data_IF_861580162559
#
_entry.id   IF_861580162559
#
_cell.length_a   1.000
_cell.length_b   1.000
_cell.length_c   1.000
_cell.angle_alpha   90.00
_cell.angle_beta   90.00
_cell.angle_gamma   90.00
#
_symmetry.space_group_name_H-M   'P 1'
#
loop_
_entity.id
_entity.type
_entity.pdbx_description
1 polymer ?
#
# COMPACT_ATOMS: atom_id res chain seq x y z
N UNK A 1 -2.91 -17.25 21.30
CA UNK A 1 -2.19 -17.41 20.50
C UNK A 1 -0.87 -18.35 20.86
N UNK A 2 -1.48 -19.67 20.04
CA UNK A 2 0.03 -20.90 19.77
C UNK A 2 0.88 -19.97 19.19
N UNK A 3 0.99 -19.34 18.34
CA UNK A 3 2.20 -19.11 17.49
C UNK A 3 2.28 -17.43 17.71
N UNK A 4 2.31 -16.96 18.47
CA UNK A 4 2.68 -15.42 18.86
C UNK A 4 2.01 -14.44 17.57
N UNK A 5 2.40 -13.20 17.56
CA UNK A 5 2.25 -11.99 16.64
C UNK A 5 3.91 -11.31 16.06
N UNK A 6 4.22 -11.19 14.43
CA UNK A 6 4.91 -10.50 14.46
C UNK A 6 6.52 -11.03 14.85
N UNK A 7 7.58 -10.34 14.92
CA UNK A 7 8.83 -10.68 14.92
C UNK A 7 9.12 -11.93 15.78
N UNK A 8 8.06 -12.01 16.82
CA UNK A 8 8.34 -13.74 17.32
C UNK A 8 7.20 -14.35 17.12
N UNK A 9 6.58 -14.60 16.00
CA UNK A 9 5.96 -15.78 15.10
C UNK A 9 6.53 -16.58 14.85
N UNK A 10 6.38 -17.89 15.66
CA UNK A 10 6.75 -18.82 15.23
C UNK A 10 6.51 -19.82 14.59
N UNK A 11 6.60 -20.87 13.91
CA UNK A 11 6.51 -21.63 13.11
C UNK A 11 5.28 -22.85 13.41
N UNK A 12 4.37 -23.24 12.89
CA UNK A 12 3.44 -24.76 13.57
C UNK A 12 4.30 -25.62 12.71
N UNK A 13 5.28 -25.80 11.98
CA UNK A 13 5.89 -26.75 11.84
C UNK A 13 7.04 -27.34 12.85
N UNK A 14 7.35 -26.01 13.77
CA UNK A 14 8.35 -26.83 14.86
C UNK A 14 7.84 -27.03 15.96
N UNK A 15 6.63 -26.80 16.05
CA UNK A 15 5.22 -27.71 17.67
C UNK A 15 5.54 -28.75 17.71
N UNK A 16 5.36 -29.38 18.86
CA UNK A 16 4.60 -30.60 18.96
C UNK A 16 3.23 -30.72 18.37
N UNK A 17 2.94 -32.02 18.18
CA UNK A 17 1.72 -32.51 17.45
C UNK A 17 1.07 -32.09 18.22
N UNK A 18 0.52 -32.48 19.56
CA UNK A 18 -0.65 -32.77 20.23
C UNK A 18 -0.98 -30.91 20.30
N UNK A 19 0.36 -29.78 20.66
CA UNK A 19 -0.43 -28.42 20.82
C UNK A 19 -0.60 -27.89 19.37
N UNK A 20 -0.35 -28.42 17.79
CA UNK A 20 -0.52 -28.32 16.56
C UNK A 20 -2.28 -28.93 16.57
N UNK A 21 -2.63 -30.13 17.05
CA UNK A 21 -3.78 -30.69 16.95
C UNK A 21 -5.21 -29.78 17.87
N UNK A 22 -4.51 -28.88 19.12
CA UNK A 22 -5.23 -28.58 20.12
C UNK A 22 -5.69 -27.39 19.30
N UNK A 23 -4.86 -26.67 19.12
CA UNK A 23 -4.71 -25.23 18.23
C UNK A 23 -5.83 -25.46 17.28
N UNK A 24 -5.79 -26.38 15.89
CA UNK A 24 -6.36 -26.95 15.01
C UNK A 24 -7.71 -27.26 15.19
N UNK A 25 -8.06 -27.99 16.22
CA UNK A 25 -9.53 -28.61 16.79
C UNK A 25 -10.40 -27.28 17.05
N UNK A 26 -9.66 -26.45 18.19
CA UNK A 26 -10.26 -25.34 18.47
C UNK A 26 -10.71 -24.19 17.36
N UNK A 27 -9.33 -23.96 16.79
CA UNK A 27 -10.15 -23.01 15.12
C UNK A 27 -11.41 -23.34 14.67
N UNK A 28 -11.45 -24.93 13.81
CA UNK A 28 -12.37 -25.93 13.35
C UNK A 28 -13.35 -25.44 14.04
N UNK A 29 -13.52 -26.27 15.63
CA UNK A 29 -14.73 -25.73 16.59
C UNK A 29 -15.20 -24.54 16.56
N UNK A 30 -14.68 -23.82 16.58
CA UNK A 30 -15.24 -22.36 16.80
C UNK A 30 -16.01 -21.73 15.05
N UNK A 31 -15.18 -22.00 14.40
CA UNK A 31 -15.71 -21.61 13.03
C UNK A 31 -16.55 -22.06 12.42
N UNK A 32 -16.81 -23.78 13.04
CA UNK A 32 -17.99 -24.33 12.64
C UNK A 32 -19.36 -23.86 13.58
N UNK A 33 -19.37 -23.46 14.99
CA UNK A 33 -19.91 -22.83 15.69
C UNK A 33 -20.58 -21.70 15.42
N UNK A 34 -19.79 -20.72 15.05
CA UNK A 34 -19.94 -19.48 13.85
C UNK A 34 -21.25 -19.43 12.94
N UNK A 35 -20.94 -20.92 12.16
CA UNK A 35 -21.50 -20.74 10.89
C UNK A 35 -22.81 -20.79 10.49
N UNK A 36 -23.87 -20.86 11.51
CA UNK A 36 -25.17 -20.70 11.40
C UNK A 36 -25.47 -19.55 11.78
N UNK A 37 -25.10 -18.89 12.87
CA UNK A 37 -25.58 -18.07 13.25
C UNK A 37 -25.17 -16.85 12.22
N UNK A 38 -23.85 -16.58 11.50
CA UNK A 38 -23.42 -15.63 10.56
C UNK A 38 -24.44 -16.34 9.05
N UNK A 39 -24.68 -17.37 8.78
CA UNK A 39 -25.84 -17.91 7.53
C UNK A 39 -27.05 -16.97 7.95
N UNK A 40 -27.48 -16.79 9.22
CA UNK A 40 -29.07 -16.36 9.64
C UNK A 40 -28.83 -14.70 9.73
N UNK A 41 -27.34 -13.84 9.91
CA UNK A 41 -27.48 -12.32 9.98
C UNK A 41 -27.27 -12.13 8.37
N UNK A 42 -26.41 -13.15 7.68
CA UNK A 42 -26.71 -12.92 6.34
C UNK A 42 -27.78 -13.01 5.30
N UNK A 43 -28.52 -13.66 5.71
CA UNK A 43 -30.35 -13.82 5.12
C UNK A 43 -30.65 -12.74 5.45
N UNK A 44 -30.97 -12.18 6.53
CA UNK A 44 -31.89 -11.49 7.53
C UNK A 44 -31.43 -10.36 6.64
N UNK A 45 -29.98 -10.08 6.28
CA UNK A 45 -29.61 -8.77 5.76
C UNK A 45 -29.53 -8.78 3.90
N UNK A 46 -30.29 -10.10 3.07
CA UNK A 46 -30.64 -10.04 1.84
C UNK A 46 -28.85 -9.90 1.53
N UNK A 47 -27.44 -10.51 2.00
CA UNK A 47 -26.46 -10.82 1.48
C UNK A 47 -26.20 -12.27 1.19
N UNK A 48 -27.12 -12.95 1.73
CA UNK A 48 -26.98 -14.90 1.52
C UNK A 48 -26.50 -14.70 -0.32
N UNK A 49 -26.93 -14.09 -1.38
CA UNK A 49 -27.15 -14.69 -2.00
C UNK A 49 -25.84 -14.05 -2.91
N UNK A 50 -25.12 -12.47 -2.75
CA UNK A 50 -24.01 -12.25 -2.89
C UNK A 50 -22.84 -13.15 -2.34
N UNK A 51 -23.14 -13.64 -1.27
CA UNK A 51 -22.19 -14.33 -0.34
C UNK A 51 -21.63 -15.68 -1.29
N UNK A 52 -22.89 -15.85 -1.88
CA UNK A 52 -23.48 -17.28 -2.39
C UNK A 52 -22.71 -17.84 -3.46
N UNK A 53 -22.73 -16.77 -4.64
CA UNK A 53 -22.83 -16.59 -5.94
C UNK A 53 -22.10 -16.08 -6.37
N UNK A 54 -21.05 -15.01 -5.51
CA UNK A 54 -20.26 -14.23 -6.16
C UNK A 54 -18.99 -14.46 -4.96
N UNK A 55 -19.21 -14.56 -3.52
CA UNK A 55 -17.86 -14.10 -3.09
C UNK A 55 -17.16 -15.54 -2.75
N UNK A 56 -18.09 -16.60 -2.42
CA UNK A 56 -17.35 -17.99 -2.42
C UNK A 56 -16.61 -18.40 -3.88
N UNK A 57 -17.58 -18.37 -4.86
CA UNK A 57 -17.02 -18.64 -6.36
C UNK A 57 -15.67 -17.70 -6.75
N UNK A 58 -15.86 -16.36 -6.08
CA UNK A 58 -14.30 -15.84 -6.52
C UNK A 58 -12.95 -16.39 -5.14
N UNK A 59 -13.25 -17.28 -4.23
CA UNK A 59 -12.16 -17.23 -3.12
C UNK A 59 -11.11 -18.36 -4.09
N UNK A 60 -11.56 -19.03 -4.85
CA UNK A 60 -10.62 -20.31 -5.87
C UNK A 60 -10.00 -19.34 -6.97
N UNK A 61 -10.43 -18.60 -7.34
CA UNK A 61 -10.03 -17.30 -8.40
C UNK A 61 -8.82 -16.98 -7.94
N UNK A 62 -8.69 -16.55 -6.97
CA UNK A 62 -7.99 -15.51 -6.40
C UNK A 62 -6.88 -16.09 -5.79
N UNK A 63 -6.98 -17.14 -5.07
CA UNK A 63 -5.94 -18.21 -4.98
C UNK A 63 -5.35 -18.53 -6.21
N UNK A 64 -6.13 -18.88 -6.94
CA UNK A 64 -5.43 -19.48 -8.57
C UNK A 64 -4.38 -18.06 -9.25
N UNK A 65 -4.61 -17.04 -8.92
CA UNK A 65 -4.18 -15.62 -9.44
C UNK A 65 -3.16 -15.62 -8.47
N UNK A 66 -2.57 -15.77 -7.34
CA UNK A 66 -1.89 -15.52 -6.57
C UNK A 66 -0.53 -17.05 -6.58
N UNK A 67 -1.23 -17.70 -6.77
CA UNK A 67 -0.42 -18.69 -7.20
C UNK A 67 0.49 -18.72 -8.43
N UNK A 68 -0.41 -18.40 -9.41
CA UNK A 68 -0.09 -17.96 -10.89
C UNK A 68 1.02 -17.15 -10.98
N UNK A 69 0.96 -15.86 -9.58
CA UNK A 69 2.03 -14.66 -10.39
C UNK A 69 2.04 -13.92 -11.25
N UNK A 70 2.77 -13.17 -11.02
CA UNK A 70 3.01 -12.45 -12.61
C UNK A 70 4.62 -12.31 -12.91
N UNK A 71 4.82 -12.39 -14.23
CA UNK A 71 6.09 -12.17 -14.75
C UNK A 71 6.80 -10.58 -14.86
N UNK A 72 7.87 -10.41 -14.36
CA UNK A 72 8.26 -9.42 -14.51
C UNK A 72 9.89 -8.69 -15.76
N UNK A 73 9.38 -8.00 -16.51
CA UNK A 73 10.98 -7.51 -17.22
C UNK A 73 11.73 -6.78 -16.16
N UNK A 74 12.78 -7.26 -15.70
CA UNK A 74 13.49 -6.76 -14.60
C UNK A 74 14.86 -5.86 -15.67
N UNK A 75 15.23 -5.88 -16.89
CA UNK A 75 15.76 -5.74 -17.58
C UNK A 75 15.33 -4.16 -17.84
N UNK A 76 13.98 -3.68 -18.62
CA UNK A 76 13.00 -2.79 -18.55
C UNK A 76 13.15 -2.04 -17.20
N UNK A 77 12.61 -2.40 -16.25
CA UNK A 77 12.42 -1.82 -14.90
C UNK A 77 14.06 -1.47 -14.56
N UNK A 78 15.10 -1.88 -14.56
CA UNK A 78 16.54 -1.48 -14.42
C UNK A 78 16.44 -0.02 -15.76
N UNK A 79 15.87 -0.40 -16.91
CA UNK A 79 16.61 0.97 -17.57
C UNK A 79 15.91 2.09 -16.96
N UNK A 80 14.23 1.63 -16.95
CA UNK A 80 13.28 2.70 -16.50
C UNK A 80 13.99 3.43 -14.92
N UNK A 81 14.19 2.43 -14.26
CA UNK A 81 15.19 3.31 -12.90
C UNK A 81 16.31 3.93 -12.84
N UNK A 82 16.81 3.96 -14.36
CA UNK A 82 18.46 4.66 -14.64
C UNK A 82 17.95 5.73 -15.22
N UNK A 83 16.71 6.08 -15.92
CA UNK A 83 16.22 7.26 -16.77
C UNK A 83 15.33 8.19 -15.70
N UNK A 84 14.71 7.53 -14.88
CA UNK A 84 14.12 7.83 -13.76
C UNK A 84 14.89 8.74 -12.91
N UNK A 85 15.92 7.99 -12.32
CA UNK A 85 17.33 9.06 -11.46
C UNK A 85 18.01 9.64 -11.76
N UNK A 86 18.47 10.00 -13.67
CA UNK A 86 18.60 10.88 -14.05
C UNK A 86 17.44 12.21 -14.36
N UNK A 87 16.23 12.02 -14.85
CA UNK A 87 15.00 13.25 -14.50
C UNK A 87 15.78 13.35 -13.14
N UNK A 88 15.19 13.11 -11.85
CA UNK A 88 15.09 13.03 -10.39
C UNK A 88 16.77 13.94 -10.23
N UNK A 89 17.77 13.83 -10.92
CA UNK A 89 18.94 14.74 -10.83
C UNK A 89 18.55 15.91 -11.55
N UNK A 90 18.35 15.95 -12.45
CA UNK A 90 18.22 17.46 -12.62
C UNK A 90 17.07 18.34 -12.04
N UNK A 91 15.95 17.74 -11.61
CA UNK A 91 14.89 18.39 -11.26
C UNK A 91 15.33 18.73 -9.51
N UNK A 92 16.16 17.75 -8.90
CA UNK A 92 16.69 17.49 -7.76
C UNK A 92 17.68 19.45 -7.89
N UNK A 93 18.50 19.60 -9.15
CA UNK A 93 19.38 20.73 -9.56
C UNK A 93 18.69 21.99 -9.70
N UNK A 94 17.76 21.66 -10.14
CA UNK A 94 16.73 22.92 -10.78
C UNK A 94 15.85 23.58 -9.39
N UNK A 95 15.87 22.44 -8.34
CA UNK A 95 15.26 22.74 -6.92
C UNK A 95 16.02 23.45 -6.25
N UNK A 96 17.48 23.04 -6.57
CA UNK A 96 18.77 23.53 -5.37
C UNK A 96 18.74 24.95 -5.94
N UNK A 97 18.89 25.43 -7.26
CA UNK A 97 19.29 26.40 -8.13
C UNK A 97 17.91 27.26 -7.92
N UNK A 98 17.21 27.05 -7.71
CA UNK A 98 15.52 28.30 -7.33
C UNK A 98 15.95 28.23 -6.04
N UNK A 99 16.36 28.01 -4.69
CA UNK A 99 16.60 28.18 -3.79
C UNK A 99 17.63 28.87 -3.32
N UNK A 100 18.45 28.29 -3.63
CA UNK A 100 20.18 28.95 -3.73
C UNK A 100 20.95 28.43 -2.53
N UNK A 101 20.39 27.25 -1.99
CA UNK A 101 21.39 26.03 -1.25
C UNK A 101 20.34 25.03 -1.13
N UNK A 102 21.23 23.57 -1.07
CA UNK A 102 20.52 22.18 -0.42
C UNK A 102 19.95 21.88 0.92
N UNK A 103 19.06 21.17 0.20
CA UNK A 103 17.97 20.67 1.52
C UNK A 103 17.40 19.49 1.33
N UNK A 104 17.24 18.56 2.02
CA UNK A 104 16.83 17.32 1.98
C UNK A 104 15.17 17.01 1.26
N UNK A 105 15.13 17.16 -0.07
CA UNK A 105 13.56 17.81 -0.53
C UNK A 105 12.57 16.78 0.18
N UNK A 106 12.79 15.42 -0.15
CA UNK A 106 12.31 14.41 1.08
C UNK A 106 11.42 14.70 2.09
N UNK A 107 12.23 15.81 2.91
CA UNK A 107 11.90 15.71 4.26
C UNK A 107 10.92 16.91 4.17
N UNK A 108 9.47 16.36 4.81
CA UNK A 108 8.64 17.21 4.88
C UNK A 108 8.84 18.94 5.84
N UNK A 109 9.77 18.52 6.77
CA UNK A 109 9.97 19.88 7.72
C UNK A 109 11.11 20.75 7.33
N UNK A 110 11.96 20.10 6.27
CA UNK A 110 13.14 21.06 5.45
C UNK A 110 12.21 21.37 4.29
N UNK A 111 11.59 20.87 3.42
CA UNK A 111 10.77 21.48 2.34
C UNK A 111 9.30 22.06 2.89
N UNK A 112 8.90 22.35 4.14
CA UNK A 112 7.88 23.01 4.83
C UNK A 112 8.71 24.76 5.21
N UNK A 113 9.76 24.66 5.73
CA UNK A 113 10.85 25.65 5.88
C UNK A 113 11.13 26.51 4.47
N UNK A 114 11.53 25.58 3.17
CA UNK A 114 12.10 26.46 2.53
C UNK A 114 10.98 27.05 1.66
N UNK A 115 9.43 26.48 1.70
CA UNK A 115 7.94 26.63 1.15
C UNK A 115 7.60 27.88 1.86
N UNK A 116 7.28 27.83 3.25
CA UNK A 116 6.52 28.81 3.69
C UNK A 116 7.61 29.73 4.69
N UNK A 117 8.18 29.70 5.09
CA UNK A 117 9.36 30.50 5.73
C UNK A 117 10.52 31.64 4.79
N UNK A 118 10.81 30.79 3.70
CA UNK A 118 11.76 31.58 2.57
C UNK A 118 10.80 32.38 1.44
N UNK A 119 10.27 31.25 0.79
CA UNK A 119 9.45 31.87 0.03
C UNK A 119 7.96 32.38 0.13
N UNK A 120 7.85 32.52 1.90
CA UNK A 120 6.68 33.01 2.41
C UNK A 120 5.19 32.68 1.43
N UNK A 121 5.16 31.29 0.95
CA UNK A 121 3.80 31.41 0.42
C UNK A 121 2.52 31.29 1.56
N UNK A 122 1.52 30.82 0.93
CA UNK A 122 0.03 30.68 1.57
C UNK A 122 0.40 29.69 2.58
N UNK A 123 -0.11 29.67 3.69
CA UNK A 123 0.16 28.71 5.17
C UNK A 123 -0.64 28.07 4.56
N UNK A 124 -0.41 26.60 4.81
CA UNK A 124 -1.67 25.37 5.20
C UNK A 124 -1.59 25.53 6.49
N UNK A 125 -2.53 24.61 7.17
CA UNK A 125 -3.04 24.26 8.01
C UNK A 125 -2.15 23.69 9.40
N UNK A 126 -1.09 24.72 10.10
CA UNK A 126 -0.53 23.70 10.81
C UNK A 126 -0.71 22.63 11.40
N UNK A 127 0.08 21.74 11.41
CA UNK A 127 -0.34 20.51 12.40
C UNK A 127 0.70 20.27 13.27
N UNK A 128 0.82 19.10 14.58
CA UNK A 128 1.45 19.15 15.19
C UNK A 128 3.38 19.03 15.23
N UNK A 129 3.56 18.30 13.82
CA UNK A 129 4.40 18.25 13.20
C UNK A 129 5.14 19.45 12.29
N UNK A 130 4.31 20.64 12.28
CA UNK A 130 4.55 21.60 11.24
C UNK A 130 3.24 21.90 10.11
N UNK A 131 4.09 22.68 8.90
CA UNK A 131 3.15 22.87 7.65
C UNK A 131 3.09 21.82 7.16
N UNK A 132 1.98 21.25 6.58
CA UNK A 132 1.39 20.51 5.47
C UNK A 132 2.25 20.38 4.44
N UNK A 133 2.93 19.67 3.73
CA UNK A 133 3.31 19.04 2.54
C UNK A 133 3.18 18.34 1.51
N UNK A 134 1.71 17.78 1.88
CA UNK A 134 1.54 16.62 1.24
C UNK A 134 0.67 17.20 -0.03
N UNK A 135 0.94 16.30 -1.20
CA UNK A 135 0.50 16.46 -2.55
C UNK A 135 -0.69 17.15 -2.55
N UNK A 136 -2.27 17.02 -2.09
CA UNK A 136 -3.30 17.57 -1.79
C UNK A 136 -2.99 19.08 -1.64
N UNK A 137 -2.06 19.37 -0.79
CA UNK A 137 -2.02 21.17 -0.35
C UNK A 137 -0.78 21.52 -0.91
N UNK A 138 -0.02 21.05 -1.59
CA UNK A 138 1.16 21.51 -2.94
C UNK A 138 0.13 21.67 -4.22
N UNK A 139 -0.83 20.79 -4.63
CA UNK A 139 -1.51 20.95 -5.57
C UNK A 139 -2.76 22.49 -5.24
N UNK A 140 -3.50 22.74 -4.51
CA UNK A 140 -3.69 23.93 -4.64
C UNK A 140 -2.89 25.16 -4.11
N UNK A 141 -1.59 24.97 -4.17
CA UNK A 141 -0.20 25.94 -4.62
C UNK A 141 -0.14 26.47 -5.68
N UNK A 142 -0.24 25.29 -6.66
CA UNK A 142 0.10 25.62 -8.22
C UNK A 142 -0.24 27.03 -8.90
N UNK A 143 0.55 27.23 -9.43
CA UNK A 143 0.67 28.25 -10.11
C UNK A 143 1.30 29.35 -9.01
N UNK A 144 1.74 29.72 -7.76
CA UNK A 144 2.07 30.40 -7.13
C UNK A 144 3.56 30.46 -7.20
N UNK A 145 4.00 29.59 -7.43
CA UNK A 145 5.55 29.49 -7.71
C UNK A 145 6.03 28.23 -8.38
N UNK A 146 7.10 28.41 -9.60
CA UNK A 146 7.57 27.51 -10.37
C UNK A 146 8.07 26.22 -9.33
N UNK A 147 8.52 26.68 -8.18
CA UNK A 147 8.94 25.41 -7.36
C UNK A 147 8.08 24.06 -6.91
N UNK A 148 7.10 24.85 -6.80
CA UNK A 148 5.92 23.76 -6.29
C UNK A 148 5.27 22.81 -7.35
N UNK A 149 5.48 23.33 -8.63
CA UNK A 149 5.63 22.20 -9.74
C UNK A 149 6.71 20.75 -10.13
N UNK A 150 8.19 21.61 -9.20
CA UNK A 150 9.14 20.67 -9.48
C UNK A 150 8.85 19.40 -8.49
N UNK A 151 8.44 20.15 -7.37
CA UNK A 151 8.94 19.09 -6.27
C UNK A 151 7.63 18.06 -6.51
N UNK A 152 6.46 18.67 -6.91
CA UNK A 152 5.51 17.66 -7.16
C UNK A 152 6.10 16.89 -7.82
N UNK A 153 6.47 16.95 -9.17
CA UNK A 153 7.31 15.96 -9.95
C UNK A 153 8.26 14.95 -9.21
N UNK A 154 9.45 15.83 -8.70
CA UNK A 154 10.09 15.24 -7.73
C UNK A 154 9.97 14.16 -6.86
N UNK A 155 8.85 14.26 -6.40
CA UNK A 155 8.11 13.58 -5.32
C UNK A 155 7.44 12.03 -6.21
N UNK A 156 6.35 12.67 -6.96
CA UNK A 156 5.84 11.27 -8.26
C UNK A 156 6.99 10.55 -8.84
N UNK A 157 8.10 11.11 -9.34
CA UNK A 157 9.01 10.15 -10.01
C UNK A 157 9.69 9.24 -8.78
N UNK A 158 9.87 10.00 -7.26
CA UNK A 158 10.94 9.24 -6.69
C UNK A 158 9.75 8.12 -5.76
N UNK A 159 8.37 8.89 -5.65
CA UNK A 159 7.76 7.35 -5.32
C UNK A 159 7.39 6.05 -6.40
N UNK A 160 7.28 6.47 -8.12
CA UNK A 160 7.29 5.59 -8.69
C UNK A 160 8.71 4.57 -8.64
N UNK A 161 9.89 5.36 -8.70
CA UNK A 161 11.01 4.52 -8.78
C UNK A 161 11.00 3.99 -7.29
N UNK A 162 11.01 4.39 -6.56
CA UNK A 162 11.50 3.54 -5.30
C UNK A 162 10.43 2.89 -4.54
N UNK A 163 8.72 2.74 -5.04
CA UNK A 163 7.91 1.76 -4.61
C UNK A 163 7.98 0.89 -5.39
N UNK A 164 7.82 1.03 -6.68
CA UNK A 164 7.09 0.12 -7.79
C UNK A 164 8.64 -0.34 -8.58
N UNK A 165 9.33 0.49 -8.92
CA UNK A 165 10.49 -0.11 -9.89
C UNK A 165 11.71 -0.61 -9.60
N UNK A 166 12.34 0.12 -8.20
CA UNK A 166 13.41 -0.48 -7.84
C UNK A 166 12.77 -1.50 -6.44
N UNK A 167 11.49 -1.58 -5.85
CA UNK A 167 11.02 -2.88 -5.31
C UNK A 167 10.64 -4.11 -5.94
N UNK A 168 9.58 -4.11 -6.47
CA UNK A 168 9.07 -5.31 -7.26
C UNK A 168 10.23 -6.31 -7.73
N UNK A 169 11.29 -5.71 -8.74
CA UNK A 169 12.29 -6.49 -8.88
C UNK A 169 12.92 -7.37 -7.85
N UNK A 170 13.12 -7.29 -6.35
CA UNK A 170 13.44 -7.72 -5.23
C UNK A 170 12.26 -8.56 -4.33
N UNK A 171 10.99 -8.50 -5.09
CA UNK A 171 9.94 -9.17 -4.77
C UNK A 171 9.53 -10.11 -5.38
N UNK A 172 10.55 -10.55 -6.40
CA UNK A 172 10.74 -12.05 -7.40
C UNK A 172 11.00 -13.00 -6.42
N UNK A 173 10.00 -13.87 -6.63
CA UNK A 173 10.08 -15.72 -5.32
C UNK A 173 11.02 -16.71 -6.71
N UNK A 174 12.38 -16.50 -6.21
CA UNK A 174 13.09 -17.41 -6.78
C UNK A 174 12.86 -18.94 -7.28
N UNK A 175 11.83 -18.94 -6.39
CA UNK A 175 11.74 -20.58 -7.25
C UNK A 175 10.43 -20.62 -8.16
N UNK A 176 10.00 -19.73 -8.56
CA UNK A 176 9.31 -19.32 -9.81
C UNK A 176 9.48 -18.07 -11.04
N UNK A 177 10.30 -17.18 -10.10
CA UNK A 177 10.48 -16.55 -11.21
C UNK A 177 9.32 -15.21 -11.08
N UNK A 178 8.45 -15.29 -10.70
CA UNK A 178 7.16 -14.47 -10.37
C UNK A 178 7.00 -13.60 -9.20
N UNK A 179 6.37 -12.43 -9.17
CA UNK A 179 6.07 -12.23 -8.05
C UNK A 179 4.33 -12.50 -7.59
N UNK A 180 4.38 -13.28 -6.18
CA UNK A 180 3.26 -12.89 -6.53
C UNK A 180 2.52 -13.01 -5.39
N UNK A 181 1.69 -11.63 -5.33
CA UNK A 181 0.43 -10.43 -4.61
C UNK A 181 -0.34 -11.58 -3.54
N UNK A 182 -0.52 -10.75 -2.53
CA UNK A 182 -1.76 -10.93 -1.92
C UNK A 182 -3.17 -10.13 -1.92
N UNK A 183 -3.97 -10.81 -2.33
CA UNK A 183 -5.30 -10.02 -2.34
C UNK A 183 -5.96 -10.26 -0.73
N UNK A 184 -5.73 -9.34 -0.10
CA UNK A 184 -6.69 -8.81 1.19
C UNK A 184 -7.94 -8.30 0.73
N UNK A 185 -8.92 -8.88 1.11
CA UNK A 185 -10.30 -8.40 1.20
C UNK A 185 -10.63 -7.35 2.39
N UNK A 186 -10.17 -6.09 1.89
CA UNK A 186 -10.91 -5.07 2.75
C UNK A 186 -12.51 -4.61 3.20
N UNK A 187 -13.32 -4.83 3.77
CA UNK A 187 -14.75 -4.45 4.48
C UNK A 187 -14.82 -3.22 4.33
N UNK A 188 -15.04 -1.88 3.36
CA UNK A 188 -14.98 -0.82 3.84
C UNK A 188 -16.84 -0.54 4.10
N UNK A 189 -16.96 -0.38 5.57
CA UNK A 189 -17.74 0.46 5.97
C UNK A 189 -18.22 1.73 5.61
N UNK A 190 -19.38 1.63 4.04
CA UNK A 190 -19.50 3.16 4.01
C UNK A 190 -21.34 3.24 3.86
N UNK A 191 -21.26 4.20 4.98
CA UNK A 191 -22.83 4.54 5.30
C UNK A 191 -23.93 4.67 4.62
N UNK A 192 -25.21 4.38 4.73
CA UNK A 192 -26.72 4.91 4.58
C UNK A 192 -26.82 3.90 2.86
N UNK A 193 -25.61 3.59 2.13
CA UNK A 193 -25.71 3.00 0.47
C UNK A 193 -25.54 1.34 0.68
N UNK A 194 -26.86 0.26 0.42
CA UNK A 194 -25.93 -0.93 -0.15
C UNK A 194 -25.96 -0.97 -1.63
N UNK A 195 -24.89 -1.66 -2.21
CA UNK A 195 -24.20 -2.70 -1.51
C UNK A 195 -22.46 -2.06 -1.29
N UNK A 196 -22.18 -2.74 -0.50
CA UNK A 196 -20.47 -2.66 -0.19
C UNK A 196 -19.47 -2.47 -1.46
N UNK A 197 -19.10 -1.27 -1.63
CA UNK A 197 -17.89 -1.15 -2.95
C UNK A 197 -16.89 -2.12 -2.15
N UNK A 198 -16.41 -3.26 -2.53
CA UNK A 198 -15.54 -4.35 -1.70
C UNK A 198 -14.51 -4.36 -2.41
N UNK A 199 -13.16 -3.40 -2.17
CA UNK A 199 -12.32 -2.88 -2.24
C UNK A 199 -11.07 -4.36 -1.87
N UNK A 200 -10.47 -4.84 -3.06
CA UNK A 200 -9.45 -5.90 -2.76
C UNK A 200 -7.96 -4.67 -2.85
N UNK A 201 -7.60 -5.36 -1.62
CA UNK A 201 -6.29 -4.55 -1.60
C UNK A 201 -5.20 -5.68 -1.90
N UNK A 202 -4.56 -5.40 -3.13
CA UNK A 202 -3.00 -5.52 -3.27
C UNK A 202 -2.32 -5.65 -2.61
N UNK A 203 -1.49 -6.41 -2.05
CA UNK A 203 -0.45 -6.71 -1.41
C UNK A 203 0.50 -7.15 -2.27
N UNK A 204 1.82 -6.94 -2.18
CA UNK A 204 2.89 -7.38 -2.65
C UNK A 204 3.77 -7.84 -1.61
#
# INVERSE_FOLDING_TARGET
DLIGTGKKQVSLATLGVKQVVDYACANVNITWGLRDNLKEELCRQGLWQLFREVEMPLVPVLVAMERNGITLDTNLLRKMSLELGQEMLKLEAEIYNSVGHQFNINSHQQLAKVLFEEFKLPRSRKTKSGYSTEASVLEGLRGLHPIIERVLQYRQLGKLKSTYIDALPALINPKTGRVHTNFIKQARLQGDFPPVSQTYKISL
#
